data_IF_844477735875
#
_entry.id   IF_844477735875
#
_cell.length_a   1.000
_cell.length_b   1.000
_cell.length_c   1.000
_cell.angle_alpha   90.00
_cell.angle_beta   90.00
_cell.angle_gamma   90.00
#
_symmetry.space_group_name_H-M   'P 1'
#
loop_
_entity.id
_entity.type
_entity.pdbx_description
1 polymer ?
#
# COMPACT_ATOMS: atom_id res chain seq x y z
N UNK A 1 -48.37 20.07 5.80
CA UNK A 1 -47.37 20.87 4.88
C UNK A 1 -46.64 19.45 5.34
N UNK A 2 -46.00 19.47 3.96
CA UNK A 2 -44.89 18.19 3.90
C UNK A 2 -43.68 18.70 4.38
N UNK A 3 -42.93 18.39 5.03
CA UNK A 3 -41.85 18.42 5.23
C UNK A 3 -40.43 18.14 4.29
N UNK A 4 -40.52 19.39 3.43
CA UNK A 4 -38.57 19.54 2.59
C UNK A 4 -38.26 18.17 3.34
N UNK A 5 -37.95 17.38 1.82
CA UNK A 5 -36.97 16.20 2.50
C UNK A 5 -35.67 17.20 2.29
N UNK A 6 -34.69 16.57 3.43
CA UNK A 6 -33.35 16.91 3.36
C UNK A 6 -32.82 17.44 1.57
N UNK A 7 -32.05 18.22 1.64
CA UNK A 7 -31.38 18.13 -0.26
C UNK A 7 -30.76 16.96 -0.27
N UNK A 8 -30.28 16.45 -0.98
CA UNK A 8 -29.37 15.28 -1.29
C UNK A 8 -28.13 15.93 -0.83
N UNK A 9 -27.80 14.65 -0.25
CA UNK A 9 -26.19 15.16 0.41
C UNK A 9 -25.24 15.44 -0.94
N UNK A 10 -24.37 16.66 -1.13
CA UNK A 10 -23.61 16.77 -2.21
C UNK A 10 -22.46 16.12 -1.93
N UNK A 11 -22.28 14.38 -3.02
CA UNK A 11 -21.49 13.79 -3.40
C UNK A 11 -19.78 14.88 -2.74
N UNK A 12 -19.68 15.43 -3.06
CA UNK A 12 -18.15 16.27 -3.01
C UNK A 12 -17.97 16.33 -1.39
N UNK A 13 -18.79 16.41 -0.69
CA UNK A 13 -19.35 16.98 0.93
C UNK A 13 -19.40 15.40 2.05
N UNK A 14 -19.86 14.42 1.06
CA UNK A 14 -20.13 13.49 1.55
C UNK A 14 -18.48 12.28 1.47
N UNK A 15 -17.73 12.69 0.36
CA UNK A 15 -16.35 12.37 0.25
C UNK A 15 -15.51 12.83 1.52
N UNK A 16 -15.29 14.66 1.37
CA UNK A 16 -14.50 15.07 2.67
C UNK A 16 -14.85 14.62 3.96
N UNK A 17 -16.02 14.18 4.09
CA UNK A 17 -16.48 14.01 5.32
C UNK A 17 -15.70 12.59 5.35
N UNK A 18 -15.96 11.50 4.78
CA UNK A 18 -15.14 10.18 4.78
C UNK A 18 -14.03 10.75 4.84
N UNK A 19 -13.32 10.90 4.28
CA UNK A 19 -12.02 11.20 4.30
C UNK A 19 -11.48 11.80 5.82
N UNK A 20 -12.54 12.61 6.06
CA UNK A 20 -12.00 12.62 7.63
C UNK A 20 -12.51 12.09 9.12
N UNK A 21 -13.26 11.38 8.54
CA UNK A 21 -13.46 10.15 9.33
C UNK A 21 -12.64 9.20 9.39
N UNK A 22 -11.64 9.28 8.32
CA UNK A 22 -10.90 7.94 8.02
C UNK A 22 -9.20 8.89 8.35
N UNK A 23 -9.17 9.95 8.89
CA UNK A 23 -8.10 10.92 9.26
C UNK A 23 -8.15 10.14 10.39
N UNK A 24 -9.05 10.55 11.36
CA UNK A 24 -9.96 10.46 12.89
C UNK A 24 -9.19 8.81 12.85
N UNK A 25 -9.76 8.03 11.96
CA UNK A 25 -9.40 6.54 12.56
C UNK A 25 -7.99 6.31 12.20
N UNK A 26 -6.97 6.56 11.64
CA UNK A 26 -5.25 6.35 11.56
C UNK A 26 -4.98 7.28 12.56
N UNK A 27 -5.15 8.58 13.08
CA UNK A 27 -4.22 8.84 14.22
C UNK A 27 -5.15 7.97 15.71
N UNK A 28 -5.98 7.33 15.70
CA UNK A 28 -6.66 6.39 17.30
C UNK A 28 -5.64 5.30 17.12
N UNK A 29 -5.67 5.00 15.28
CA UNK A 29 -4.96 3.32 15.26
C UNK A 29 -3.18 3.42 15.64
N UNK A 30 -2.75 4.87 15.27
CA UNK A 30 -1.25 4.75 15.60
C UNK A 30 -1.00 5.09 17.34
N UNK A 31 -2.34 5.94 17.51
CA UNK A 31 -1.91 6.11 19.32
C UNK A 31 -1.86 4.76 20.29
N UNK A 32 -3.51 3.65 19.49
CA UNK A 32 -3.87 3.10 20.70
C UNK A 32 -3.99 1.52 20.13
N UNK A 33 -3.60 1.19 18.89
CA UNK A 33 -3.63 0.19 18.03
C UNK A 33 -5.73 -0.20 17.77
N UNK A 34 -5.30 -1.14 16.93
CA UNK A 34 -6.93 -1.49 16.27
C UNK A 34 -7.82 -1.64 17.33
N UNK A 35 -7.18 -3.19 18.36
CA UNK A 35 -8.72 -3.51 19.09
C UNK A 35 -8.75 -2.24 20.47
N UNK A 36 -7.78 -1.63 20.58
CA UNK A 36 -8.37 -0.23 21.49
C UNK A 36 -9.42 0.94 20.83
N UNK A 37 -9.43 0.88 19.65
CA UNK A 37 -9.94 2.02 18.76
C UNK A 37 -11.57 1.42 18.62
N UNK A 38 -12.66 2.19 18.82
CA UNK A 38 -14.04 2.07 19.13
C UNK A 38 -14.40 3.11 18.20
N UNK A 39 -15.82 2.61 17.68
CA UNK A 39 -16.64 3.93 16.69
C UNK A 39 -16.86 4.92 17.42
N UNK A 40 -17.09 4.91 18.66
CA UNK A 40 -17.36 5.93 19.74
C UNK A 40 -16.02 7.08 19.79
N UNK A 41 -14.31 6.76 19.73
CA UNK A 41 -13.87 7.31 19.72
C UNK A 41 -13.56 7.73 18.44
N UNK A 42 -14.06 7.25 17.09
CA UNK A 42 -13.48 8.08 16.01
C UNK A 42 -14.63 9.10 15.48
N UNK A 43 -15.87 8.87 16.34
CA UNK A 43 -17.17 9.77 15.74
C UNK A 43 -16.96 10.82 16.49
N UNK A 44 -16.34 11.08 17.83
CA UNK A 44 -15.81 11.66 18.45
C UNK A 44 -14.25 13.06 18.23
N UNK A 45 -13.58 11.69 17.41
CA UNK A 45 -12.19 12.24 16.79
C UNK A 45 -12.95 13.18 15.81
N UNK A 46 -13.18 12.86 15.01
CA UNK A 46 -13.83 13.10 13.34
C UNK A 46 -14.83 14.34 13.46
N UNK A 47 -15.57 14.64 14.90
CA UNK A 47 -16.30 15.81 14.97
C UNK A 47 -18.00 14.77 13.98
N UNK A 48 -18.13 14.09 14.51
CA UNK A 48 -19.20 13.64 13.61
C UNK A 48 -20.12 12.91 14.46
N UNK A 49 -21.66 12.62 14.58
CA UNK A 49 -22.17 11.45 14.99
C UNK A 49 -21.89 10.17 14.65
N UNK A 50 -22.08 9.57 15.93
CA UNK A 50 -21.98 7.77 15.12
C UNK A 50 -22.51 6.94 14.34
N UNK A 51 -23.92 7.42 14.30
CA UNK A 51 -25.02 7.09 12.68
C UNK A 51 -24.22 7.77 11.33
N UNK A 52 -23.63 8.78 11.44
CA UNK A 52 -22.96 9.13 10.85
C UNK A 52 -21.69 8.18 10.16
N UNK A 53 -21.10 8.00 10.37
CA UNK A 53 -19.93 6.71 10.59
C UNK A 53 -20.52 5.19 9.93
N UNK A 54 -22.04 5.37 10.62
CA UNK A 54 -22.58 3.72 9.94
C UNK A 54 -23.52 3.87 8.63
N UNK A 55 -23.58 5.54 8.29
CA UNK A 55 -23.91 5.71 6.87
C UNK A 55 -22.98 5.60 5.94
N UNK A 56 -21.44 5.81 6.02
CA UNK A 56 -20.67 4.80 5.01
C UNK A 56 -20.02 3.98 5.59
N UNK A 57 -20.02 3.10 6.70
CA UNK A 57 -19.28 1.67 6.88
C UNK A 57 -20.28 1.02 7.86
N UNK A 58 -21.05 0.06 7.82
CA UNK A 58 -21.82 -0.62 8.03
C UNK A 58 -21.10 -1.56 9.81
N UNK A 59 -19.68 -1.63 9.13
CA UNK A 59 -19.52 -2.48 10.49
C UNK A 59 -17.85 -1.41 10.72
N UNK A 60 -17.36 -1.74 11.73
CA UNK A 60 -16.04 -1.59 11.96
C UNK A 60 -14.99 -1.94 11.46
N UNK A 61 -15.00 -3.03 10.73
CA UNK A 61 -13.97 -3.80 10.40
C UNK A 61 -14.06 -3.05 8.97
N UNK A 62 -15.49 -2.47 8.34
CA UNK A 62 -15.35 -2.11 6.60
C UNK A 62 -14.94 -0.57 6.77
N UNK A 63 -14.98 0.15 7.95
CA UNK A 63 -14.10 1.21 8.02
C UNK A 63 -12.61 1.24 8.18
N UNK A 64 -12.09 -0.03 9.07
CA UNK A 64 -10.77 0.09 8.74
C UNK A 64 -10.09 -0.66 7.51
N UNK A 65 -11.09 -1.51 7.09
CA UNK A 65 -10.41 -1.92 5.58
C UNK A 65 -10.52 -0.58 4.21
N UNK A 66 -11.22 0.19 4.46
CA UNK A 66 -11.70 1.42 4.04
C UNK A 66 -10.28 2.17 4.46
N UNK A 67 -9.86 2.55 5.29
CA UNK A 67 -8.20 2.92 5.84
C UNK A 67 -7.44 2.52 5.41
N UNK A 68 -7.64 1.09 5.61
CA UNK A 68 -6.18 0.77 4.96
C UNK A 68 -6.16 0.59 3.32
N UNK A 69 -7.60 0.87 2.57
CA UNK A 69 -7.06 0.85 1.15
C UNK A 69 -6.69 2.22 0.80
N UNK A 70 -7.00 3.28 1.69
CA UNK A 70 -6.38 4.56 1.31
C UNK A 70 -5.29 5.07 1.59
N UNK A 71 -4.63 4.55 2.81
CA UNK A 71 -3.33 4.54 3.23
C UNK A 71 -2.18 3.58 2.10
N UNK A 72 -2.66 2.47 1.27
CA UNK A 72 -2.12 1.86 0.41
C UNK A 72 -2.19 3.07 -0.54
N UNK A 73 -3.41 3.42 -1.09
CA UNK A 73 -2.76 4.37 -2.23
C UNK A 73 -2.29 5.23 -1.92
N UNK A 74 -2.55 6.32 -0.76
CA UNK A 74 -1.26 7.13 -0.72
C UNK A 74 -0.17 6.64 -0.54
N UNK A 75 0.37 5.76 -0.20
CA UNK A 75 1.70 5.02 -0.35
C UNK A 75 1.69 4.83 -1.59
N UNK A 76 1.35 4.25 -2.52
CA UNK A 76 1.88 3.81 -3.84
C UNK A 76 1.73 5.42 -4.62
N UNK A 77 1.43 6.29 -4.20
CA UNK A 77 1.32 7.95 -5.14
C UNK A 77 2.38 7.91 -4.66
N UNK A 78 2.73 8.14 -3.22
CA UNK A 78 4.08 8.83 -3.01
C UNK A 78 5.31 8.17 -3.73
N UNK A 79 4.89 6.68 -4.10
CA UNK A 79 6.06 5.88 -4.75
C UNK A 79 5.81 6.52 -6.33
N UNK A 80 4.57 6.77 -6.71
CA UNK A 80 4.29 7.40 -8.10
C UNK A 80 5.05 8.74 -8.27
N UNK A 81 5.19 9.35 -7.34
CA UNK A 81 5.83 10.88 -6.91
C UNK A 81 7.41 11.12 -7.14
N UNK A 82 7.89 9.91 -7.01
CA UNK A 82 9.34 9.97 -7.23
C UNK A 82 9.62 9.24 -8.38
N UNK A 83 8.68 8.76 -9.50
CA UNK A 83 8.98 8.51 -10.96
C UNK A 83 9.93 7.44 -11.01
N UNK A 84 9.82 6.11 -10.14
CA UNK A 84 10.83 4.86 -10.56
C UNK A 84 11.29 4.64 -11.80
N UNK A 85 12.61 4.80 -12.31
CA UNK A 85 12.81 4.24 -13.50
C UNK A 85 13.20 3.03 -13.98
N UNK A 86 13.31 1.70 -12.80
CA UNK A 86 13.57 0.68 -13.23
C UNK A 86 13.01 -0.08 -11.64
N UNK A 87 13.05 -1.64 -11.60
CA UNK A 87 12.60 -2.15 -10.38
C UNK A 87 13.90 -2.14 -9.34
N UNK A 88 14.66 -1.59 -9.74
CA UNK A 88 15.47 -1.28 -8.63
C UNK A 88 14.80 0.00 -7.46
N UNK A 89 14.47 1.60 -8.77
CA UNK A 89 14.40 2.37 -7.93
C UNK A 89 13.00 1.95 -7.03
N UNK A 90 11.76 1.06 -7.84
CA UNK A 90 10.63 1.01 -7.24
C UNK A 90 10.42 0.41 -6.11
N UNK A 91 11.38 -0.66 -5.93
CA UNK A 91 11.65 -1.50 -4.62
C UNK A 91 12.31 -0.45 -3.67
N UNK A 92 13.11 0.22 -4.08
CA UNK A 92 13.64 1.40 -3.17
C UNK A 92 12.90 2.72 -3.01
N UNK A 93 11.97 2.95 -3.37
CA UNK A 93 10.94 4.08 -3.10
C UNK A 93 9.90 3.40 -2.44
N UNK A 94 9.24 1.79 -2.61
CA UNK A 94 8.27 1.34 -1.91
C UNK A 94 8.90 0.95 -0.74
N UNK A 95 9.74 0.47 -0.49
CA UNK A 95 10.28 0.45 0.99
C UNK A 95 10.70 1.64 1.82
N UNK A 96 10.97 2.85 1.16
CA UNK A 96 11.18 4.35 1.68
C UNK A 96 9.48 4.77 2.19
N UNK A 97 8.54 4.34 1.46
CA UNK A 97 7.33 4.81 1.62
C UNK A 97 6.48 3.54 2.62
N UNK A 98 6.88 2.49 2.69
CA UNK A 98 6.25 1.92 3.67
C UNK A 98 7.16 1.46 4.99
N UNK A 99 8.14 2.18 5.07
CA UNK A 99 8.69 2.73 6.93
C UNK A 99 8.44 3.95 7.29
N UNK A 100 8.11 4.89 6.57
CA UNK A 100 7.46 5.98 6.79
C UNK A 100 5.64 6.42 6.83
N UNK A 101 5.31 5.03 6.40
CA UNK A 101 3.93 4.53 7.25
C UNK A 101 4.00 3.62 7.85
N UNK A 102 3.32 4.00 9.32
CA UNK A 102 3.52 3.13 10.83
C UNK A 102 2.60 1.60 9.99
N UNK A 103 1.44 2.82 9.77
CA UNK A 103 0.30 1.57 9.55
C UNK A 103 0.48 0.59 8.59
N UNK A 104 1.30 1.07 7.48
CA UNK A 104 1.23 0.39 6.30
C UNK A 104 2.74 -0.92 6.76
N UNK A 105 3.86 -0.37 7.23
CA UNK A 105 4.43 -1.25 7.96
C UNK A 105 4.13 -2.42 9.07
N UNK A 106 3.00 -1.72 9.79
CA UNK A 106 2.28 -2.81 10.63
C UNK A 106 1.83 -3.92 10.13
N UNK A 107 0.80 -3.61 9.10
CA UNK A 107 0.03 -4.64 8.09
C UNK A 107 0.69 -5.70 7.45
N UNK A 108 2.30 -5.18 7.10
CA UNK A 108 3.25 -6.08 6.71
C UNK A 108 3.62 -6.91 7.15
N UNK A 109 4.54 -6.28 8.19
CA UNK A 109 4.56 -7.31 9.36
C UNK A 109 3.84 -8.07 10.48
N UNK A 110 2.62 -8.08 9.75
CA UNK A 110 1.31 -8.94 11.03
C UNK A 110 1.63 -8.55 12.15
N UNK A 111 1.87 -7.10 12.91
CA UNK A 111 2.01 -6.46 14.27
C UNK A 111 0.89 -6.71 14.26
N UNK A 112 0.44 -7.60 15.71
CA UNK A 112 -0.69 -7.70 16.21
C UNK A 112 -0.84 -6.98 17.38
N UNK A 113 0.15 -6.07 17.89
CA UNK A 113 -0.45 -4.80 18.91
C UNK A 113 -1.39 -3.64 17.87
N UNK A 114 -0.90 -3.32 16.72
CA UNK A 114 -1.20 -2.51 16.24
C UNK A 114 -3.01 -3.08 14.99
N UNK A 115 -2.83 -4.41 15.09
CA UNK A 115 -3.97 -4.82 14.12
C UNK A 115 -5.11 -5.46 15.01
N UNK A 116 -4.33 -6.39 15.88
CA UNK A 116 -5.65 -7.22 16.53
C UNK A 116 -6.13 -7.75 15.67
N UNK A 117 -7.39 -8.04 15.94
CA UNK A 117 -8.26 -8.90 15.08
C UNK A 117 -8.28 -8.69 13.68
N UNK A 118 -7.67 -7.89 13.03
CA UNK A 118 -8.20 -7.38 11.75
C UNK A 118 -6.82 -8.49 10.77
N UNK A 119 -5.57 -8.65 11.44
CA UNK A 119 -4.85 -8.99 10.83
C UNK A 119 -5.40 -10.86 10.43
N UNK A 120 -6.07 -11.31 11.15
CA UNK A 120 -6.82 -12.40 10.99
C UNK A 120 -7.91 -12.84 10.00
N UNK A 121 -8.23 -11.35 9.20
CA UNK A 121 -9.32 -11.26 8.31
C UNK A 121 -8.98 -10.89 6.83
N UNK A 122 -7.67 -10.51 6.87
CA UNK A 122 -6.97 -9.94 5.36
C UNK A 122 -5.59 -11.24 5.05
N UNK A 123 -5.58 -12.13 5.81
CA UNK A 123 -5.05 -13.19 5.04
C UNK A 123 -5.56 -14.24 3.56
N UNK A 124 -6.70 -13.85 3.43
CA UNK A 124 -7.09 -14.15 1.92
C UNK A 124 -6.71 -12.88 1.61
N UNK A 125 -5.66 -12.89 0.50
CA UNK A 125 -5.56 -11.75 -0.75
C UNK A 125 -5.49 -11.15 -0.68
N UNK A 126 -4.17 -9.90 -0.44
CA UNK A 126 -3.86 -8.72 -0.84
C UNK A 126 -3.28 -8.69 -2.61
N UNK A 127 -2.80 -9.76 -2.62
CA UNK A 127 -2.15 -10.04 -4.04
C UNK A 127 -3.33 -10.20 -5.17
N UNK A 128 -4.63 -9.26 -5.34
CA UNK A 128 -5.54 -9.80 -6.76
C UNK A 128 -4.98 -10.22 -8.75
N UNK A 129 -5.64 -10.77 -8.29
CA UNK A 129 -5.57 -11.55 -9.86
C UNK A 129 -5.16 -10.37 -10.84
N UNK A 130 -5.58 -9.17 -10.81
CA UNK A 130 -5.34 -7.95 -11.75
C UNK A 130 -3.56 -7.56 -11.51
N UNK A 131 -3.71 -7.51 -9.69
CA UNK A 131 -2.07 -6.91 -9.51
C UNK A 131 -1.15 -8.19 -9.92
N UNK A 132 -1.43 -9.36 -9.99
CA UNK A 132 -0.32 -10.55 -10.65
C UNK A 132 0.01 -10.29 -11.87
N UNK A 133 -1.53 -9.83 -12.91
CA UNK A 133 -1.34 -9.63 -14.08
C UNK A 133 -0.54 -8.64 -14.94
N UNK A 134 -0.79 -7.47 -13.88
CA UNK A 134 0.16 -6.35 -14.36
C UNK A 134 1.31 -6.17 -13.89
N UNK A 135 1.87 -7.14 -12.90
CA UNK A 135 3.20 -7.86 -12.85
C UNK A 135 4.31 -9.03 -13.45
N UNK A 136 3.02 -9.98 -14.29
CA UNK A 136 3.53 -10.36 -15.15
C UNK A 136 3.82 -9.57 -16.81
N UNK A 137 2.92 -8.70 -16.88
CA UNK A 137 2.75 -7.82 -17.97
C UNK A 137 4.05 -7.02 -17.54
N UNK A 138 4.62 -6.91 -16.67
CA UNK A 138 5.99 -5.78 -16.26
C UNK A 138 7.24 -6.47 -16.28
N UNK A 139 7.45 -7.48 -15.91
CA UNK A 139 8.32 -8.71 -16.32
C UNK A 139 8.24 -9.48 -17.73
N UNK A 140 7.43 -9.08 -18.36
CA UNK A 140 7.38 -9.37 -19.90
C UNK A 140 8.37 -8.41 -20.36
N UNK A 141 7.60 -6.68 -20.59
CA UNK A 141 8.28 -5.56 -21.08
C UNK A 141 9.63 -5.76 -20.83
N UNK A 142 9.88 -5.72 -19.75
CA UNK A 142 11.48 -5.68 -18.92
C UNK A 142 12.18 -7.04 -19.33
N UNK A 143 11.56 -8.08 -19.47
CA UNK A 143 12.67 -9.48 -20.16
C UNK A 143 13.06 -9.05 -22.30
N UNK A 144 12.32 -8.34 -22.31
CA UNK A 144 12.15 -8.02 -23.80
C UNK A 144 13.45 -6.81 -23.80
N UNK A 145 13.74 -6.49 -22.78
CA UNK A 145 15.03 -5.67 -22.54
C UNK A 145 16.15 -5.87 -22.08
N UNK A 146 16.69 -7.25 -21.86
CA UNK A 146 17.22 -8.01 -20.81
C UNK A 146 17.68 -7.84 -19.71
N UNK A 147 16.69 -7.27 -19.11
CA UNK A 147 16.10 -6.47 -17.78
C UNK A 147 15.68 -7.33 -16.56
N UNK A 148 15.49 -8.37 -16.81
CA UNK A 148 14.52 -9.41 -15.99
C UNK A 148 14.95 -10.78 -16.80
N UNK A 149 14.96 -11.97 -15.46
CA UNK A 149 15.91 -13.28 -15.57
C UNK A 149 14.38 -13.78 -16.27
N UNK A 150 14.87 -14.77 -17.61
CA UNK A 150 13.79 -15.51 -17.80
C UNK A 150 13.41 -17.15 -17.18
N UNK A 151 14.28 -17.12 -16.35
CA UNK A 151 14.48 -18.78 -15.78
C UNK A 151 13.40 -19.11 -14.51
N UNK A 152 12.66 -18.08 -14.52
CA UNK A 152 11.28 -18.08 -13.33
C UNK A 152 10.32 -17.36 -14.03
N UNK A 153 8.90 -18.14 -13.16
CA UNK A 153 8.18 -17.59 -13.46
C UNK A 153 7.92 -16.39 -12.95
N UNK A 154 6.71 -15.61 -13.19
CA UNK A 154 6.30 -14.49 -12.93
C UNK A 154 6.15 -14.37 -11.16
N UNK A 155 5.64 -15.35 -10.81
CA UNK A 155 4.40 -16.11 -9.35
C UNK A 155 5.98 -16.04 -8.30
N UNK A 156 7.13 -16.52 -9.17
CA UNK A 156 8.13 -17.12 -8.12
C UNK A 156 8.73 -15.84 -8.01
N UNK A 157 9.31 -14.64 -8.99
CA UNK A 157 9.95 -13.64 -8.92
C UNK A 157 8.95 -13.15 -7.87
N UNK A 158 7.77 -12.85 -7.86
CA UNK A 158 6.81 -12.04 -7.19
C UNK A 158 7.34 -12.46 -5.37
N UNK A 159 7.36 -13.75 -5.51
CA UNK A 159 7.56 -14.52 -3.93
C UNK A 159 8.57 -14.18 -3.71
N UNK A 160 9.86 -14.09 -4.25
CA UNK A 160 11.03 -13.76 -4.13
C UNK A 160 11.20 -12.24 -3.50
N UNK A 161 10.44 -11.06 -4.57
CA UNK A 161 10.90 -9.93 -4.31
C UNK A 161 10.05 -9.76 -2.85
N UNK A 162 8.58 -10.35 -2.56
CA UNK A 162 7.83 -10.05 -1.34
C UNK A 162 8.70 -10.56 -0.18
N UNK A 163 9.48 -12.14 -0.20
CA UNK A 163 9.86 -12.09 1.02
C UNK A 163 11.62 -11.44 0.93
N UNK A 164 12.08 -10.73 0.15
CA UNK A 164 13.26 -9.74 0.30
C UNK A 164 12.79 -8.44 1.09
N UNK A 165 11.36 -8.03 0.57
CA UNK A 165 11.51 -7.30 1.72
C UNK A 165 10.76 -7.26 3.24
N UNK A 166 10.07 -8.68 3.30
CA UNK A 166 9.60 -8.83 4.47
C UNK A 166 10.93 -9.22 5.19
N UNK A 167 11.77 -9.99 4.85
CA UNK A 167 13.11 -10.50 5.41
C UNK A 167 13.45 -9.24 6.13
N UNK A 168 13.59 -8.52 5.07
CA UNK A 168 14.79 -7.48 5.44
C UNK A 168 14.07 -6.44 6.83
N UNK A 169 12.84 -6.04 6.49
CA UNK A 169 11.67 -5.46 7.58
C UNK A 169 11.07 -5.78 8.89
N UNK A 170 11.73 -7.30 8.46
CA UNK A 170 11.10 -8.09 9.54
C UNK A 170 12.26 -8.10 10.41
N UNK A 171 13.59 -8.62 10.07
CA UNK A 171 14.83 -8.50 10.65
C UNK A 171 15.04 -7.07 11.15
N UNK A 172 14.98 -6.13 10.95
CA UNK A 172 14.94 -4.76 11.22
C UNK A 172 14.16 -4.45 12.63
N UNK A 173 12.68 -4.77 12.42
CA UNK A 173 11.76 -4.60 13.46
C UNK A 173 12.23 -5.26 14.90
N UNK A 174 12.89 -6.33 15.06
CA UNK A 174 12.85 -7.36 15.96
C UNK A 174 14.59 -6.97 16.07
N UNK A 175 15.35 -6.35 15.27
CA UNK A 175 17.23 -6.18 16.31
C UNK A 175 16.50 -5.18 17.13
N UNK A 176 17.85 -4.53 17.66
CA UNK A 176 17.68 -4.00 18.95
C UNK A 176 18.38 -2.36 18.24
N UNK A 177 17.84 -1.44 18.93
CA UNK A 177 18.58 0.06 18.14
C UNK A 177 19.47 0.00 17.54
N UNK A 178 20.96 -0.53 18.53
CA UNK A 178 22.03 -0.19 18.36
C UNK A 178 22.57 -1.03 17.45
N UNK A 179 21.80 -2.33 16.91
CA UNK A 179 22.21 -3.13 15.82
C UNK A 179 21.79 -3.18 14.42
N UNK A 180 21.13 -1.76 14.41
CA UNK A 180 20.18 -1.35 13.27
C UNK A 180 21.29 -0.42 12.54
N UNK A 181 20.93 -0.33 10.76
CA UNK A 181 21.73 -0.11 9.75
C UNK A 181 20.70 1.39 10.10
N UNK A 182 21.55 2.49 9.53
CA UNK A 182 20.53 3.76 8.98
C UNK A 182 19.63 3.30 7.80
N UNK A 183 18.60 3.68 7.89
CA UNK A 183 17.30 3.77 7.01
C UNK A 183 17.89 3.58 5.07
N UNK A 184 18.47 4.81 4.80
CA UNK A 184 19.07 4.91 3.43
C UNK A 184 19.62 3.25 3.03
N UNK A 185 20.62 2.65 3.99
CA UNK A 185 21.18 1.91 3.70
C UNK A 185 20.46 0.71 3.45
N UNK A 186 19.55 0.71 4.68
CA UNK A 186 18.19 -0.69 4.31
C UNK A 186 17.92 -0.71 3.28
N UNK A 187 17.21 0.57 2.62
CA UNK A 187 16.52 0.92 1.20
C UNK A 187 17.44 0.15 0.39
N UNK A 188 18.31 0.58 0.16
CA UNK A 188 19.78 0.55 -0.93
C UNK A 188 19.94 -1.14 -1.12
N UNK A 189 19.95 -2.00 0.54
CA UNK A 189 20.44 -2.78 0.48
C UNK A 189 18.81 -3.74 -0.17
N UNK A 190 18.19 -3.53 0.56
CA UNK A 190 16.66 -4.29 -0.35
C UNK A 190 16.52 -3.95 -1.38
N UNK A 191 16.72 -2.99 -2.64
CA UNK A 191 16.92 -2.60 -3.66
C UNK A 191 18.30 -3.28 -4.51
N UNK A 192 19.05 -3.58 -3.85
CA UNK A 192 20.45 -4.27 -4.79
C UNK A 192 19.59 -5.80 -4.52
N UNK A 193 19.36 -6.03 -3.82
CA UNK A 193 19.08 -8.22 -3.21
C UNK A 193 18.00 -7.93 -4.18
N UNK A 194 16.56 -7.47 -4.52
CA UNK A 194 15.72 -7.40 -5.35
C UNK A 194 16.23 -7.27 -6.62
N UNK A 195 17.36 -6.21 -7.22
CA UNK A 195 17.59 -6.36 -8.22
C UNK A 195 18.34 -7.30 -8.59
N UNK A 196 19.22 -8.39 -7.91
CA UNK A 196 20.37 -9.54 -7.95
C UNK A 196 19.66 -10.44 -8.64
N UNK A 197 17.94 -10.55 -7.36
CA UNK A 197 16.97 -11.63 -7.57
C UNK A 197 16.37 -11.86 -8.74
N UNK A 198 15.75 -10.50 -9.52
CA UNK A 198 14.80 -10.54 -10.53
C UNK A 198 15.54 -10.16 -11.87
N UNK A 199 16.52 -9.49 -11.80
CA UNK A 199 17.32 -8.36 -12.98
C UNK A 199 18.51 -9.67 -13.53
N UNK A 200 19.07 -9.08 -14.25
CA UNK A 200 20.27 -9.95 -15.31
C UNK A 200 21.54 -9.82 -14.62
N UNK A 201 21.50 -8.76 -14.15
CA UNK A 201 22.97 -8.33 -13.40
C UNK A 201 23.45 -7.28 -14.80
N UNK A 202 22.86 -6.97 -15.83
CA UNK A 202 23.10 -6.15 -17.07
C UNK A 202 22.52 -4.37 -17.08
N UNK A 203 23.51 -3.91 -16.94
CA UNK A 203 22.71 -2.39 -16.50
C UNK A 203 22.41 -1.61 -18.99
N UNK A 204 20.47 -1.42 -18.22
CA UNK A 204 20.57 -1.19 -19.64
C UNK A 204 20.97 0.31 -20.43
N UNK A 205 21.02 0.37 -20.96
CA UNK A 205 21.30 1.69 -22.01
C UNK A 205 20.84 2.57 -23.08
N UNK A 206 21.24 3.16 -23.44
CA UNK A 206 19.93 3.96 -24.73
C UNK A 206 18.90 3.66 -24.43
N UNK A 207 18.01 3.23 -25.59
CA UNK A 207 16.89 2.65 -26.40
C UNK A 207 16.09 1.75 -25.00
N UNK A 208 17.11 1.04 -24.27
CA UNK A 208 16.69 0.08 -23.43
C UNK A 208 16.34 0.20 -22.43
N UNK A 209 17.08 1.38 -21.36
CA UNK A 209 16.73 2.31 -20.26
C UNK A 209 15.33 2.85 -20.64
N UNK A 210 15.37 3.22 -21.47
CA UNK A 210 14.25 4.52 -21.83
C UNK A 210 12.58 3.47 -21.65
N UNK A 211 13.02 2.08 -22.71
CA UNK A 211 11.78 1.06 -22.67
C UNK A 211 11.60 0.88 -20.98
N UNK A 212 12.52 0.82 -20.22
CA UNK A 212 12.05 -0.03 -18.92
C UNK A 212 11.74 0.93 -17.97
N UNK A 213 12.03 1.93 -18.48
CA UNK A 213 11.75 3.94 -17.32
C UNK A 213 9.93 3.89 -17.78
N UNK A 214 9.76 3.55 -19.27
CA UNK A 214 8.59 3.28 -19.37
C UNK A 214 7.31 2.31 -19.03
N UNK A 215 7.63 1.19 -18.93
CA UNK A 215 7.32 -0.15 -18.47
C UNK A 215 7.62 0.06 -17.19
N UNK A 216 8.29 0.84 -16.04
CA UNK A 216 7.60 1.14 -14.69
C UNK A 216 7.00 1.81 -13.91
N UNK A 217 6.54 2.80 -15.12
CA UNK A 217 5.32 3.98 -14.96
C UNK A 217 4.65 3.42 -15.33
N UNK A 218 4.30 2.54 -16.33
CA UNK A 218 3.01 2.12 -17.09
C UNK A 218 2.44 0.97 -15.89
N UNK A 219 3.41 0.34 -15.01
CA UNK A 219 3.35 -0.77 -14.06
C UNK A 219 2.59 -0.11 -12.63
N UNK A 220 3.14 1.25 -12.54
CA UNK A 220 2.85 1.76 -11.07
C UNK A 220 1.86 2.40 -11.36
N UNK A 221 1.15 3.26 -12.26
CA UNK A 221 0.06 3.62 -13.12
C UNK A 221 -1.39 2.95 -13.11
N UNK A 222 -0.93 1.14 -13.16
CA UNK A 222 -2.09 0.21 -13.27
C UNK A 222 -2.07 0.13 -11.67
N UNK A 223 -1.33 -0.32 -11.25
CA UNK A 223 -1.05 -0.63 -9.97
C UNK A 223 -1.67 0.57 -8.92
N UNK A 224 -1.65 1.73 -9.15
CA UNK A 224 -2.58 3.40 -8.44
C UNK A 224 -3.93 2.94 -8.95
N UNK A 225 -4.24 3.08 -10.02
CA UNK A 225 -5.47 3.14 -10.41
C UNK A 225 -6.75 1.89 -9.72
N UNK A 226 -5.64 0.69 -9.53
CA UNK A 226 -6.16 -0.92 -8.91
C UNK A 226 -6.38 -0.22 -7.60
N UNK A 227 -5.85 0.13 -7.28
CA UNK A 227 -5.54 0.86 -5.33
C UNK A 227 -6.80 1.71 -5.66
N UNK A 228 -7.14 3.07 -6.28
CA UNK A 228 -8.15 3.99 -6.16
C UNK A 228 -9.42 3.84 -6.71
N UNK A 229 -9.59 2.49 -7.87
CA UNK A 229 -10.87 1.73 -7.57
C UNK A 229 -11.71 0.85 -6.42
N UNK A 230 -10.24 0.17 -5.86
CA UNK A 230 -10.78 -0.40 -4.50
C UNK A 230 -11.02 0.65 -3.28
N UNK A 231 -10.47 1.44 -3.43
CA UNK A 231 -10.95 2.75 -2.09
C UNK A 231 -11.83 3.34 -2.85
N UNK A 232 -12.51 3.65 -3.72
CA UNK A 232 -13.80 3.97 -4.12
C UNK A 232 -14.91 3.53 -4.11
N UNK A 233 -14.95 1.94 -3.96
CA UNK A 233 -15.83 1.12 -3.66
C UNK A 233 -16.39 1.09 -2.37
N UNK A 234 -15.22 1.34 -1.36
CA UNK A 234 -15.33 1.64 0.13
C UNK A 234 -15.64 2.93 0.48
N UNK A 235 -15.96 3.96 -0.21
CA UNK A 235 -15.96 5.27 0.01
C UNK A 235 -17.33 5.74 -0.07
N UNK A 236 -17.83 4.71 -1.80
CA UNK A 236 -19.38 4.73 -2.30
C UNK A 236 -20.23 4.30 -2.01
N UNK A 237 -20.78 3.22 -0.80
CA UNK A 237 -21.43 2.75 0.23
C UNK A 237 -22.45 3.21 1.16
#
# INVERSE_FOLDING_TARGET
>A
MVKAGRPPQDPARQLERAHRILDAAAELIERWGYDKTTIDDVARQAGVAKGTIYLHWRTRDALFAALLRRERLRMLEGVREQAPATLRDLVRELSVELVRRPLMKAILLGDSEVLGKLNRQKRHSETTPELAAAFEEYLGELREQDAARADRTPREQLTVLAAVLYGFLFTRNNLPESMRMPDDRLMELIAETADLAVGTGVTPSGAASHAIARATARYLDTVVEIARNKLATSLGS
#
